data_IF_170943255120
#
_entry.id   IF_170943255120
#
_cell.length_a   1.000
_cell.length_b   1.000
_cell.length_c   1.000
_cell.angle_alpha   90.00
_cell.angle_beta   90.00
_cell.angle_gamma   90.00
#
_symmetry.space_group_name_H-M   'P 1'
#
loop_
_entity.id
_entity.type
_entity.pdbx_description
1 polymer ?
#
# COMPACT_ATOMS: atom_id res chain seq x y z
N UNK A 1 -3.20 12.78 2.49
CA UNK A 1 -2.22 11.36 2.28
C UNK A 1 -1.09 12.53 1.78
N UNK A 2 0.34 12.15 2.43
CA UNK A 2 1.58 12.34 1.80
C UNK A 2 2.11 10.85 1.21
N UNK A 3 2.85 11.58 -0.09
CA UNK A 3 3.41 10.76 -1.01
C UNK A 3 4.45 10.88 -1.52
N UNK A 4 5.54 9.93 -1.35
CA UNK A 4 7.09 10.16 -1.39
C UNK A 4 7.42 8.87 -2.58
N UNK A 5 8.10 9.22 -3.34
CA UNK A 5 8.50 8.21 -4.40
C UNK A 5 10.01 8.47 -4.50
N UNK A 6 11.22 7.24 -4.76
CA UNK A 6 12.43 7.66 -5.25
C UNK A 6 12.61 6.38 -6.26
N UNK A 7 13.62 6.70 -6.96
CA UNK A 7 13.62 5.51 -7.62
C UNK A 7 15.38 5.33 -7.99
N UNK A 8 15.92 4.44 -8.16
CA UNK A 8 16.96 3.38 -7.91
C UNK A 8 17.54 2.75 -9.28
N UNK A 9 18.63 3.03 -9.37
CA UNK A 9 19.10 2.37 -11.02
C UNK A 9 18.35 1.91 -11.82
N UNK A 10 17.35 3.31 -11.93
CA UNK A 10 16.62 3.40 -12.94
C UNK A 10 16.22 5.10 -12.70
N UNK A 11 16.00 5.54 -13.77
CA UNK A 11 15.57 7.29 -14.34
C UNK A 11 14.25 7.53 -13.73
N UNK A 12 13.81 8.74 -12.83
CA UNK A 12 12.47 8.67 -12.43
C UNK A 12 11.47 8.88 -13.83
N UNK A 13 10.65 8.15 -13.56
CA UNK A 13 9.30 8.47 -14.80
C UNK A 13 8.26 9.18 -14.14
N UNK A 14 7.78 10.16 -14.95
CA UNK A 14 6.97 10.91 -14.66
C UNK A 14 5.31 9.79 -14.88
N UNK A 15 5.22 8.82 -15.66
CA UNK A 15 4.09 8.34 -16.24
C UNK A 15 4.04 7.23 -14.68
N UNK A 16 5.55 6.65 -14.41
CA UNK A 16 5.51 5.52 -13.19
C UNK A 16 4.72 6.28 -11.88
N UNK A 17 5.35 8.06 -11.49
CA UNK A 17 4.74 8.47 -10.48
C UNK A 17 3.42 8.50 -10.75
N UNK A 18 2.85 9.17 -11.78
CA UNK A 18 1.19 9.68 -12.00
C UNK A 18 0.65 7.79 -11.57
N UNK A 19 1.23 7.16 -11.85
CA UNK A 19 0.23 5.51 -12.07
C UNK A 19 0.33 5.31 -10.37
N UNK A 20 1.45 5.03 -10.10
CA UNK A 20 1.39 4.95 -8.48
C UNK A 20 0.73 5.85 -7.81
N UNK A 21 0.74 7.28 -7.81
CA UNK A 21 -0.27 8.16 -7.16
C UNK A 21 -1.77 7.56 -7.31
N UNK A 22 -2.03 7.25 -8.78
CA UNK A 22 -3.76 6.92 -8.60
C UNK A 22 -3.81 5.52 -7.91
N UNK A 23 -3.17 4.73 -7.99
CA UNK A 23 -2.90 3.47 -7.06
C UNK A 23 -2.99 3.05 -5.49
N UNK A 24 -2.29 4.70 -5.40
CA UNK A 24 -1.81 5.16 -3.87
C UNK A 24 -3.64 5.79 -3.32
N UNK A 25 -4.10 6.32 -4.43
CA UNK A 25 -5.24 7.29 -3.89
C UNK A 25 -6.72 6.09 -3.43
N UNK A 26 -6.35 5.14 -4.10
CA UNK A 26 -7.17 3.99 -4.15
C UNK A 26 -7.32 3.53 -2.83
N UNK A 27 -6.05 3.26 -2.23
CA UNK A 27 -5.78 2.37 -1.08
C UNK A 27 -6.29 3.49 -0.20
N UNK A 28 -6.11 5.10 -0.19
CA UNK A 28 -6.66 5.99 1.18
C UNK A 28 -7.78 6.04 1.22
N UNK A 29 -8.70 5.22 0.17
CA UNK A 29 -10.56 5.32 0.88
C UNK A 29 -10.62 4.35 1.79
N UNK A 30 -9.35 3.26 1.94
CA UNK A 30 -9.63 2.43 3.32
C UNK A 30 -10.14 2.55 4.60
N UNK A 31 -9.45 4.07 4.91
CA UNK A 31 -9.81 4.44 6.70
C UNK A 31 -9.32 6.11 6.04
N UNK A 32 -9.74 6.55 7.32
CA UNK A 32 -10.14 8.22 7.88
C UNK A 32 -8.35 8.55 8.29
N UNK A 33 -8.16 10.05 8.03
CA UNK A 33 -7.02 10.29 8.66
C UNK A 33 -6.12 10.52 7.46
N UNK A 34 -4.65 10.43 8.52
CA UNK A 34 -3.50 10.97 7.66
C UNK A 34 -2.97 9.79 7.74
N UNK A 35 -2.58 9.61 6.29
CA UNK A 35 -1.82 8.16 5.93
C UNK A 35 -0.83 8.70 5.20
N UNK A 36 0.72 7.88 5.14
CA UNK A 36 1.84 8.60 4.28
C UNK A 36 2.24 7.15 3.83
N UNK A 37 2.25 7.37 2.33
CA UNK A 37 2.47 6.46 1.46
C UNK A 37 4.24 6.44 0.97
N UNK A 38 4.75 5.98 0.88
CA UNK A 38 6.47 5.50 0.29
C UNK A 38 6.62 4.80 -0.82
N UNK A 39 6.93 5.09 -1.99
CA UNK A 39 7.34 3.99 -3.11
C UNK A 39 8.76 4.13 -2.74
N UNK A 40 9.42 3.10 -3.50
CA UNK A 40 10.69 2.99 -3.92
C UNK A 40 10.78 2.17 -4.54
N UNK A 41 11.03 2.59 -5.84
CA UNK A 41 11.30 1.63 -6.90
C UNK A 41 12.73 1.31 -7.46
N UNK A 42 13.25 0.31 -8.12
CA UNK A 42 14.52 -0.07 -8.75
C UNK A 42 13.95 -0.97 -9.53
N UNK A 43 15.36 -0.70 -10.61
CA UNK A 43 15.79 -2.12 -11.78
C UNK A 43 16.70 -2.73 -11.27
N UNK A 44 16.56 -3.86 -11.17
CA UNK A 44 17.37 -4.49 -10.61
C UNK A 44 17.77 -5.96 -11.29
N UNK A 45 18.73 -6.25 -12.93
CA UNK A 45 19.12 -7.18 -13.65
C UNK A 45 18.01 -6.37 -14.46
N UNK A 46 16.91 -7.80 -14.83
CA UNK A 46 15.71 -7.31 -15.89
C UNK A 46 14.94 -7.68 -14.91
N UNK A 47 14.38 -7.29 -13.48
CA UNK A 47 13.66 -6.57 -12.50
C UNK A 47 13.11 -6.15 -12.33
N UNK A 48 11.88 -5.71 -12.21
CA UNK A 48 11.53 -4.50 -11.75
C UNK A 48 10.66 -4.57 -10.45
N UNK A 49 11.48 -3.91 -9.60
CA UNK A 49 10.89 -3.73 -8.20
C UNK A 49 10.33 -2.63 -7.65
N UNK A 50 8.77 -3.08 -6.98
CA UNK A 50 7.92 -2.07 -6.39
C UNK A 50 8.03 -2.25 -5.14
N UNK A 51 8.68 -1.44 -3.77
CA UNK A 51 8.37 -1.57 -2.43
C UNK A 51 8.03 -0.35 -2.16
N UNK A 52 6.33 -0.35 -1.38
CA UNK A 52 5.41 0.45 -0.74
C UNK A 52 5.36 0.36 0.52
N UNK A 53 5.42 1.60 1.53
CA UNK A 53 5.65 1.59 2.84
C UNK A 53 4.03 2.39 2.71
N UNK A 54 3.24 1.74 3.62
CA UNK A 54 2.43 2.84 4.14
C UNK A 54 2.05 2.42 5.58
N UNK A 55 1.96 4.23 6.22
CA UNK A 55 1.76 4.28 8.03
C UNK A 55 0.71 4.90 7.87
N UNK A 56 0.02 4.69 8.95
CA UNK A 56 -1.48 5.77 9.32
C UNK A 56 -1.58 5.65 10.94
N UNK A 57 -2.68 5.85 11.35
CA UNK A 57 -3.04 5.49 12.53
C UNK A 57 -2.60 4.00 13.15
N UNK A 58 -1.92 3.82 13.93
CA UNK A 58 -2.06 1.92 13.92
C UNK A 58 -1.66 1.08 13.32
N UNK A 59 -1.43 1.50 12.06
CA UNK A 59 -0.84 0.83 10.30
C UNK A 59 0.51 0.99 10.20
N UNK A 60 1.25 -0.29 9.73
CA UNK A 60 2.54 0.04 9.43
C UNK A 60 2.74 -1.18 8.68
N UNK A 61 2.34 -0.99 7.19
CA UNK A 61 2.17 -2.05 5.99
C UNK A 61 3.12 -1.96 5.12
N UNK A 62 3.81 -2.81 4.37
CA UNK A 62 3.93 -3.21 3.45
C UNK A 62 3.91 -3.72 2.08
N UNK A 63 3.96 -3.61 1.36
CA UNK A 63 3.72 -4.03 -0.19
C UNK A 63 5.28 -3.87 -0.83
N UNK A 64 5.50 -5.31 -1.17
CA UNK A 64 6.63 -5.86 -2.08
C UNK A 64 6.47 -6.41 -3.60
N UNK A 65 6.63 -6.15 -4.51
CA UNK A 65 7.50 -7.26 -5.63
C UNK A 65 7.71 -6.57 -6.62
N UNK A 66 8.19 -8.35 -7.51
CA UNK A 66 9.01 -7.89 -8.18
C UNK A 66 8.68 -8.77 -9.42
N UNK A 67 8.79 -8.33 -10.35
CA UNK A 67 8.16 -8.83 -12.18
C UNK A 67 9.31 -7.91 -13.27
N UNK A 68 8.75 -8.75 -14.38
CA UNK A 68 10.02 -8.12 -15.43
C UNK A 68 9.11 -6.82 -16.42
N UNK A 69 8.00 -6.26 -15.34
CA UNK A 69 7.03 -4.30 -15.95
C UNK A 69 6.92 -3.96 -14.31
N UNK A 70 7.40 -2.73 -14.40
CA UNK A 70 7.12 -2.17 -13.38
C UNK A 70 5.90 -1.67 -12.98
N UNK A 71 5.03 -1.81 -14.04
CA UNK A 71 3.61 -1.23 -14.01
C UNK A 71 2.92 -2.67 -12.97
N UNK A 72 3.36 -3.69 -13.34
CA UNK A 72 2.87 -5.04 -12.83
C UNK A 72 3.38 -5.23 -11.49
N UNK A 73 4.51 -5.05 -11.30
CA UNK A 73 4.92 -4.64 -9.72
C UNK A 73 4.12 -3.91 -8.61
N UNK A 74 3.82 -2.72 -9.45
CA UNK A 74 3.30 -1.61 -8.38
C UNK A 74 1.61 -2.34 -8.29
N UNK A 75 1.16 -3.43 -9.23
CA UNK A 75 -0.38 -3.87 -9.06
C UNK A 75 -0.10 -4.30 -7.73
N UNK A 76 0.85 -5.66 -8.27
CA UNK A 76 0.86 -6.63 -6.98
C UNK A 76 1.18 -5.94 -5.74
N UNK A 77 2.10 -4.82 -5.34
CA UNK A 77 2.59 -4.30 -4.34
C UNK A 77 1.05 -3.56 -3.53
N UNK A 78 0.29 -3.09 -4.40
CA UNK A 78 -1.12 -2.69 -3.93
C UNK A 78 -1.86 -3.82 -3.69
N UNK A 79 -1.99 -4.76 -4.33
CA UNK A 79 -2.86 -6.31 -3.59
C UNK A 79 -2.41 -6.67 -2.18
N UNK A 80 -1.35 -6.74 -2.06
CA UNK A 80 -0.77 -7.13 -0.96
C UNK A 80 -1.28 -5.82 0.05
N UNK A 81 -1.23 -4.44 -0.01
CA UNK A 81 -1.33 -3.93 1.17
C UNK A 81 -3.02 -3.64 0.55
N UNK A 82 -3.75 -3.91 -0.11
CA UNK A 82 -5.02 -3.99 -0.04
C UNK A 82 -5.58 -4.85 0.96
N UNK A 83 -4.86 -6.46 0.79
CA UNK A 83 -5.61 -7.10 1.84
C UNK A 83 -4.81 -7.26 2.97
N UNK A 84 -4.23 -6.62 3.26
CA UNK A 84 -3.81 -5.79 4.68
C UNK A 84 -4.89 -4.77 5.30
N UNK A 85 -5.21 -4.21 4.54
CA UNK A 85 -5.86 -3.27 4.75
C UNK A 85 -7.44 -3.61 5.20
N UNK A 86 -7.67 -4.41 4.28
CA UNK A 86 -8.66 -5.06 4.43
C UNK A 86 -9.01 -5.91 5.99
N UNK A 87 -7.53 -6.67 6.33
CA UNK A 87 -7.63 -7.75 7.24
C UNK A 87 -7.88 -6.72 8.16
N UNK A 88 -7.03 -5.49 8.30
CA UNK A 88 -6.91 -4.56 9.52
C UNK A 88 -8.35 -4.23 9.81
N UNK A 89 -9.25 -3.58 8.65
CA UNK A 89 -10.61 -3.21 9.00
C UNK A 89 -11.39 -4.06 9.55
N UNK A 90 -11.48 -5.98 8.83
CA UNK A 90 -12.27 -6.92 9.73
C UNK A 90 -11.99 -7.23 10.91
N UNK A 91 -10.48 -7.02 11.32
CA UNK A 91 -10.09 -7.17 12.71
C UNK A 91 -10.72 -5.77 13.56
N UNK A 92 -10.60 -4.77 13.34
CA UNK A 92 -11.12 -3.91 14.02
C UNK A 92 -12.87 -4.04 13.74
N UNK A 93 -13.31 -4.32 13.31
CA UNK A 93 -14.89 -4.31 13.00
C UNK A 93 -15.76 -5.67 13.99
N UNK A 94 -14.34 -6.67 14.15
CA UNK A 94 -14.68 -8.01 14.88
C UNK A 94 -14.83 -8.04 16.54
N UNK A 95 -13.66 -6.98 16.53
CA UNK A 95 -12.96 -6.27 17.93
C UNK A 95 -14.58 -5.64 18.57
N UNK A 96 -14.62 -4.86 17.47
CA UNK A 96 -15.69 -3.95 18.16
C UNK A 96 -17.27 -4.91 18.35
N UNK A 97 -17.51 -5.92 17.34
CA UNK A 97 -18.69 -6.68 17.32
C UNK A 97 -18.51 -7.58 18.29
N UNK A 98 -17.40 -8.19 18.66
CA UNK A 98 -17.04 -9.34 19.78
C UNK A 98 -17.67 -8.82 21.01
N UNK A 99 -16.91 -7.14 21.41
CA UNK A 99 -17.75 -6.36 22.50
C UNK A 99 -19.10 -6.33 22.90
N UNK A 100 -19.79 -5.80 21.98
CA UNK A 100 -20.99 -5.79 21.92
C UNK A 100 -21.94 -6.93 22.36
N UNK A 101 -21.22 -8.47 21.62
CA UNK A 101 -21.98 -9.77 21.80
C UNK A 101 -21.64 -10.25 23.18
N UNK A 102 -20.29 -9.78 24.36
CA UNK A 102 -20.27 -9.96 25.36
C UNK A 102 -20.93 -9.46 25.94
N UNK A 103 -20.88 -8.05 25.41
CA UNK A 103 -22.54 -7.43 26.30
C UNK A 103 -24.08 -8.00 26.50
N UNK A 104 -24.25 -8.17 25.41
CA UNK A 104 -25.63 -9.33 25.15
C UNK A 104 -25.44 -10.75 25.70
N UNK A 105 -24.68 -10.72 25.51
CA UNK A 105 -24.32 -12.26 26.84
C UNK A 105 -23.70 -12.27 27.73
#
# INVERSE_FOLDING_TARGET
MTLSMSFKHMDPSQAIKTYAKEKSEKLAKYFHGKISVTWNFSAEKQARVAHCHLVGNNMDYFGHAETSDLRASIDQAIEKLEKQLRKHKEIVRDHLHKNGHRQAG
#
